data_IF_558859382983
#
_entry.id   IF_558859382983
#
_cell.length_a   1.000
_cell.length_b   1.000
_cell.length_c   1.000
_cell.angle_alpha   90.00
_cell.angle_beta   90.00
_cell.angle_gamma   90.00
#
_symmetry.space_group_name_H-M   'P 1'
#
loop_
_entity.id
_entity.type
_entity.pdbx_description
1 polymer ?
#
# COMPACT_ATOMS: atom_id res chain seq x y z
N UNK A 1 23.17 10.04 -12.59
CA UNK A 1 22.29 9.11 -13.03
C UNK A 1 22.50 8.14 -12.41
N UNK A 2 20.97 7.36 -12.35
CA UNK A 2 20.88 6.49 -11.55
C UNK A 2 21.31 5.46 -12.83
N UNK A 3 21.89 4.08 -12.93
CA UNK A 3 21.98 3.00 -13.65
C UNK A 3 20.43 1.93 -13.73
N UNK A 4 20.80 1.62 -14.74
CA UNK A 4 19.42 0.26 -15.11
C UNK A 4 19.40 -0.63 -14.17
N UNK A 5 20.46 -1.09 -13.35
CA UNK A 5 21.02 -2.10 -12.37
C UNK A 5 20.77 -1.51 -10.83
N UNK A 6 21.04 -0.27 -10.85
CA UNK A 6 20.99 0.28 -9.50
C UNK A 6 18.94 -0.05 -9.43
N UNK A 7 18.44 0.68 -10.38
CA UNK A 7 16.97 0.43 -10.68
C UNK A 7 16.19 -0.72 -10.52
N UNK A 8 16.85 -1.73 -10.79
CA UNK A 8 16.72 -3.22 -10.79
C UNK A 8 16.88 -3.72 -9.07
N UNK A 9 17.90 -3.31 -8.45
CA UNK A 9 18.11 -3.69 -7.09
C UNK A 9 17.48 -3.03 -6.41
N UNK A 10 16.93 -1.81 -6.83
CA UNK A 10 15.54 -0.77 -5.60
C UNK A 10 14.23 -1.88 -5.67
N UNK A 11 14.03 -2.58 -6.96
CA UNK A 11 13.10 -2.81 -7.53
C UNK A 11 12.62 -4.31 -6.70
N UNK A 12 13.94 -5.01 -6.82
CA UNK A 12 14.12 -6.24 -6.28
C UNK A 12 13.93 -5.98 -4.26
N UNK A 13 14.92 -5.17 -3.91
CA UNK A 13 14.29 -4.38 -2.21
C UNK A 13 12.72 -4.55 -2.07
N UNK A 14 12.20 -3.40 -3.16
CA UNK A 14 10.45 -3.57 -2.94
C UNK A 14 9.60 -4.93 -2.37
N UNK A 15 10.36 -5.14 -3.76
CA UNK A 15 9.63 -7.10 -3.95
C UNK A 15 9.85 -7.80 -2.56
N UNK A 16 11.13 -8.15 -2.10
CA UNK A 16 11.60 -8.51 -0.72
C UNK A 16 10.89 -8.13 -0.02
N UNK A 17 10.82 -6.43 0.48
CA UNK A 17 10.02 -6.50 1.50
C UNK A 17 8.56 -6.75 1.30
N UNK A 18 7.43 -6.52 0.39
CA UNK A 18 6.38 -7.00 0.25
C UNK A 18 6.43 -8.29 0.56
N UNK A 19 7.34 -9.63 0.07
CA UNK A 19 7.06 -10.49 0.60
C UNK A 19 7.20 -10.97 2.10
N UNK A 20 8.44 -10.12 2.47
CA UNK A 20 8.28 -10.49 3.86
C UNK A 20 6.98 -9.89 4.74
N UNK A 21 6.17 -8.77 4.51
CA UNK A 21 4.76 -8.50 4.87
C UNK A 21 3.72 -9.63 4.59
N UNK A 22 4.06 -10.03 3.85
CA UNK A 22 2.71 -11.30 2.99
C UNK A 22 3.60 -12.47 4.42
N UNK A 23 4.15 -12.55 4.13
CA UNK A 23 4.86 -13.77 5.62
C UNK A 23 4.83 -13.35 6.95
N UNK A 24 4.26 -12.64 7.43
CA UNK A 24 4.30 -11.71 8.78
C UNK A 24 5.18 -11.27 9.52
N UNK A 25 6.30 -10.70 8.61
CA UNK A 25 7.67 -10.83 8.86
C UNK A 25 7.84 -8.66 9.07
N UNK A 26 6.62 -8.41 9.46
CA UNK A 26 6.91 -6.93 9.22
C UNK A 26 7.58 -6.07 9.66
N UNK A 27 8.18 -6.55 10.56
CA UNK A 27 9.58 -6.10 11.45
C UNK A 27 10.39 -5.89 10.42
N UNK A 28 11.11 -6.62 9.97
CA UNK A 28 12.07 -6.78 8.64
C UNK A 28 11.37 -6.00 7.39
N UNK A 29 10.40 -6.02 6.84
CA UNK A 29 10.14 -5.58 5.62
C UNK A 29 10.20 -4.00 5.87
N UNK A 30 9.23 -3.08 7.25
CA UNK A 30 9.18 -1.87 7.68
C UNK A 30 11.28 -1.48 7.42
N UNK A 31 11.64 -2.41 8.36
CA UNK A 31 13.50 -1.71 8.18
C UNK A 31 13.81 -1.71 6.55
N UNK A 32 13.75 -2.58 5.87
CA UNK A 32 13.59 -2.47 4.00
C UNK A 32 13.42 -1.41 3.39
N UNK A 33 11.88 -0.83 3.77
CA UNK A 33 11.11 -0.11 3.41
C UNK A 33 11.89 1.17 4.15
N UNK A 34 11.81 1.68 5.10
CA UNK A 34 12.67 2.76 5.78
C UNK A 34 14.51 3.06 5.23
N UNK A 35 14.97 2.07 5.41
CA UNK A 35 15.95 2.04 4.66
C UNK A 35 16.11 2.50 3.38
N UNK A 36 15.08 1.98 2.35
CA UNK A 36 15.43 2.40 0.87
C UNK A 36 14.84 3.89 0.81
N UNK A 37 13.74 4.80 1.99
CA UNK A 37 13.80 6.10 1.64
C UNK A 37 14.77 7.36 2.63
N UNK A 38 15.43 5.78 3.04
CA UNK A 38 16.63 6.83 3.43
C UNK A 38 17.87 7.24 2.48
N UNK A 39 17.48 6.17 1.33
CA UNK A 39 18.61 6.22 0.12
C UNK A 39 17.49 7.17 -0.72
N UNK A 40 16.56 6.48 -0.80
CA UNK A 40 15.75 7.85 -1.81
C UNK A 40 14.36 8.22 -1.19
N UNK A 41 14.23 9.30 -0.69
CA UNK A 41 12.94 9.78 0.40
C UNK A 41 12.04 9.99 -0.25
N UNK A 42 12.22 10.07 -1.86
CA UNK A 42 10.93 10.35 -2.50
C UNK A 42 10.38 8.65 -3.98
N UNK A 43 10.58 7.80 -2.97
CA UNK A 43 10.79 6.56 -3.50
C UNK A 43 9.23 6.02 -3.59
N UNK A 44 8.64 6.36 -4.16
CA UNK A 44 7.07 5.86 -3.97
C UNK A 44 6.90 4.45 -3.35
N UNK A 45 7.37 3.52 -3.89
CA UNK A 45 6.93 1.83 -4.34
C UNK A 45 7.38 1.77 -2.51
N UNK A 46 8.27 2.46 -2.25
CA UNK A 46 8.94 1.98 0.01
C UNK A 46 7.77 2.47 0.25
N UNK A 47 7.26 3.84 0.34
CA UNK A 47 6.42 4.90 1.04
C UNK A 47 4.66 4.31 0.93
N UNK A 48 4.36 3.29 -0.17
CA UNK A 48 3.54 1.98 -0.59
C UNK A 48 3.34 0.68 0.25
N UNK A 49 4.27 0.43 0.08
CA UNK A 49 5.18 -0.89 1.24
C UNK A 49 5.07 -0.34 2.54
N UNK A 50 5.96 1.08 3.25
CA UNK A 50 5.39 1.11 4.47
C UNK A 50 4.07 1.02 4.93
N UNK A 51 3.18 1.94 3.71
CA UNK A 51 1.57 2.19 4.21
C UNK A 51 1.14 0.87 4.66
N UNK A 52 1.56 -0.25 3.59
CA UNK A 52 0.72 -1.83 3.67
C UNK A 52 1.53 -2.29 4.69
N UNK A 53 3.06 -2.62 5.02
CA UNK A 53 3.47 -2.80 6.60
C UNK A 53 2.59 -2.38 7.64
N UNK A 54 2.03 -0.95 7.64
CA UNK A 54 1.52 -0.65 8.85
C UNK A 54 -0.63 -1.12 9.04
N UNK A 55 -0.91 -1.12 7.80
CA UNK A 55 -2.64 -1.89 7.12
C UNK A 55 -2.80 -3.00 8.11
N UNK A 56 -1.42 -4.10 7.29
CA UNK A 56 -1.60 -5.47 8.12
C UNK A 56 -0.97 -5.28 9.41
N UNK A 57 -0.74 -4.48 10.17
CA UNK A 57 -1.02 -4.69 11.80
C UNK A 57 -1.80 -3.95 12.83
N UNK A 58 -3.06 -3.59 11.44
CA UNK A 58 -3.70 -2.62 12.12
C UNK A 58 -3.41 -0.85 12.51
N UNK A 59 -2.12 -0.68 12.64
CA UNK A 59 -1.57 0.98 12.39
C UNK A 59 -2.19 2.00 11.13
N UNK A 60 -3.75 1.79 11.44
CA UNK A 60 -4.62 2.50 9.98
C UNK A 60 -4.29 4.31 10.21
N UNK A 61 -3.60 4.83 11.12
CA UNK A 61 -3.57 6.21 11.29
C UNK A 61 -2.37 6.58 10.80
N UNK A 62 -1.58 5.52 10.82
CA UNK A 62 -0.37 6.26 10.46
C UNK A 62 0.23 5.39 8.73
N UNK A 63 -0.78 4.40 8.64
CA UNK A 63 -0.84 4.37 7.19
C UNK A 63 -1.32 5.50 5.85
N UNK A 64 -2.47 5.89 7.03
CA UNK A 64 -2.91 6.66 6.44
C UNK A 64 -2.26 8.60 6.17
N UNK A 65 -1.61 8.46 7.14
CA UNK A 65 -1.04 10.12 7.48
C UNK A 65 0.25 9.73 5.90
N UNK A 66 1.02 8.36 5.67
CA UNK A 66 1.54 8.23 4.64
C UNK A 66 0.75 8.36 3.17
N UNK A 67 -0.23 7.67 2.81
CA UNK A 67 -1.18 7.36 2.08
C UNK A 67 -1.69 8.76 1.47
N UNK A 68 -1.47 9.87 2.79
CA UNK A 68 -1.95 11.38 2.31
C UNK A 68 -0.88 11.80 1.76
N UNK A 69 -0.01 11.53 1.97
CA UNK A 69 1.66 12.19 1.67
C UNK A 69 1.67 12.04 0.05
N UNK A 70 0.96 11.11 -0.21
CA UNK A 70 1.12 10.29 -1.89
C UNK A 70 -0.09 10.63 -3.12
N UNK A 71 0.76 10.79 -4.06
CA UNK A 71 -0.54 11.00 -5.24
C UNK A 71 -1.52 10.36 -5.28
N UNK A 72 -2.43 10.79 -5.62
CA UNK A 72 -4.05 9.68 -5.74
C UNK A 72 -4.26 8.72 -7.31
N UNK A 73 -3.14 8.27 -7.33
CA UNK A 73 -3.24 7.07 -7.84
C UNK A 73 -3.98 5.59 -7.71
N UNK A 74 -3.73 4.69 -8.61
CA UNK A 74 -4.79 3.29 -8.30
C UNK A 74 -4.39 2.96 -7.32
N UNK A 75 -3.15 2.77 -7.00
CA UNK A 75 -2.47 2.04 -6.15
C UNK A 75 -2.35 2.73 -4.44
N UNK A 76 -2.39 3.75 -4.48
CA UNK A 76 -2.70 4.95 -3.20
C UNK A 76 -4.39 4.87 -3.12
N UNK A 77 -4.92 4.58 -4.54
CA UNK A 77 -6.68 4.39 -3.95
C UNK A 77 -6.80 2.80 -3.30
N UNK A 78 -6.44 2.19 -3.77
CA UNK A 78 -6.81 0.88 -3.52
C UNK A 78 -6.24 1.00 -2.03
N UNK A 79 -4.70 0.85 -1.79
CA UNK A 79 -4.77 0.66 -0.19
C UNK A 79 -5.19 1.53 0.64
N UNK A 80 -5.41 2.80 0.25
CA UNK A 80 -7.04 3.73 0.91
C UNK A 80 -8.32 2.64 1.29
N UNK A 81 -8.66 2.35 0.44
CA UNK A 81 -10.42 1.44 0.45
C UNK A 81 -9.53 -0.20 1.14
N UNK A 82 -8.87 -0.62 0.95
CA UNK A 82 -8.14 -2.17 1.84
C UNK A 82 -8.00 -1.58 3.12
N UNK A 83 -7.29 -0.65 3.45
CA UNK A 83 -7.36 0.23 5.19
C UNK A 83 -8.90 0.68 5.57
N UNK A 84 -9.75 1.24 4.98
CA UNK A 84 -10.86 1.23 5.28
C UNK A 84 -11.88 -0.14 5.46
N UNK A 85 -12.09 -0.57 4.73
CA UNK A 85 -12.24 -1.97 4.71
C UNK A 85 -12.34 -2.76 5.59
N UNK A 86 -10.75 -2.99 6.33
CA UNK A 86 -10.66 -3.49 7.43
C UNK A 86 -10.73 -3.28 8.55
N UNK A 87 -10.88 -1.74 8.50
CA UNK A 87 -11.69 -0.58 9.69
C UNK A 87 -13.16 -0.97 9.87
N UNK A 88 -13.76 -1.25 8.96
CA UNK A 88 -15.31 -1.79 8.81
C UNK A 88 -16.18 0.14 8.35
N UNK A 89 -15.11 1.10 7.72
CA UNK A 89 -15.92 2.13 7.42
C UNK A 89 -16.29 2.35 5.98
N UNK A 90 -16.93 1.12 5.44
CA UNK A 90 -17.79 0.84 4.39
C UNK A 90 -17.82 2.21 3.21
N UNK A 91 -18.51 3.45 4.02
CA UNK A 91 -19.19 4.55 3.66
C UNK A 91 -17.95 5.24 3.10
N UNK A 92 -16.97 5.31 4.15
CA UNK A 92 -15.65 6.31 3.37
C UNK A 92 -15.17 5.10 2.09
N UNK A 93 -14.64 3.84 2.44
CA UNK A 93 -13.96 2.76 1.82
C UNK A 93 -14.83 3.23 0.03
N UNK A 94 -16.06 3.20 0.21
CA UNK A 94 -17.07 3.41 -0.66
C UNK A 94 -16.82 4.42 -1.75
N UNK A 95 -16.56 5.69 -1.00
CA UNK A 95 -16.51 6.83 -1.62
C UNK A 95 -14.58 6.76 -2.49
N UNK A 96 -14.20 6.23 -1.63
CA UNK A 96 -12.68 6.63 -2.25
C UNK A 96 -13.21 5.33 -3.81
N UNK A 97 -13.37 4.31 -3.59
CA UNK A 97 -13.54 3.31 -4.49
C UNK A 97 -14.00 3.59 -5.81
N UNK A 98 -15.16 4.38 -5.76
CA UNK A 98 -15.87 4.89 -6.90
C UNK A 98 -15.07 5.99 -7.80
N UNK A 99 -13.77 6.42 -7.24
CA UNK A 99 -12.51 7.05 -8.01
C UNK A 99 -11.53 5.90 -9.00
N UNK A 100 -11.88 5.02 -8.90
CA UNK A 100 -11.15 3.54 -9.09
C UNK A 100 -12.04 2.62 -10.30
N UNK A 101 -13.01 2.65 -9.80
CA UNK A 101 -14.06 1.29 -10.38
C UNK A 101 -14.31 0.81 -11.75
N UNK A 102 -14.00 2.34 -12.76
CA UNK A 102 -14.06 1.81 -13.53
C UNK A 102 -13.30 1.41 -14.85
N UNK A 103 -11.93 1.81 -13.95
CA UNK A 103 -10.49 1.53 -14.47
C UNK A 103 -9.91 -0.26 -14.94
N UNK A 104 -11.37 -1.26 -14.02
CA UNK A 104 -11.19 -2.78 -14.43
C UNK A 104 -9.45 -2.81 -13.94
N UNK A 105 -8.72 -2.15 -13.34
CA UNK A 105 -7.11 -2.54 -13.26
C UNK A 105 -7.29 -3.50 -11.83
N UNK A 106 -6.09 -4.01 -11.85
CA UNK A 106 -6.34 -5.28 -10.31
C UNK A 106 -6.25 -4.46 -9.18
N UNK A 107 -5.98 -3.39 -9.21
CA UNK A 107 -5.99 -2.36 -7.75
C UNK A 107 -7.25 -2.40 -7.54
N UNK A 108 -8.24 -2.06 -8.38
CA UNK A 108 -9.78 -1.74 -8.49
C UNK A 108 -9.86 -3.06 -8.15
N UNK A 109 -10.07 -4.23 -8.74
CA UNK A 109 -10.58 -5.27 -8.72
C UNK A 109 -9.77 -6.17 -6.94
N UNK A 110 -9.22 -5.78 -6.62
CA UNK A 110 -8.63 -6.02 -5.44
C UNK A 110 -8.93 -5.34 -3.87
N UNK A 111 -9.63 -4.01 -4.33
CA UNK A 111 -10.18 -3.32 -3.45
C UNK A 111 -11.57 -3.62 -3.09
N UNK A 112 -12.19 -3.80 -4.47
CA UNK A 112 -13.14 -4.41 -4.11
C UNK A 112 -13.78 -5.51 -3.38
N UNK A 113 -12.83 -6.31 -4.11
CA UNK A 113 -12.92 -7.92 -3.04
C UNK A 113 -12.86 -7.07 -1.60
N UNK A 114 -11.82 -6.37 -0.91
CA UNK A 114 -12.18 -6.28 0.07
C UNK A 114 -13.07 -5.30 1.06
N UNK A 115 -13.49 -4.84 -0.07
CA UNK A 115 -15.23 -4.50 0.25
C UNK A 115 -16.16 -5.10 0.65
N UNK A 116 -15.94 -6.00 -0.07
CA UNK A 116 -16.89 -6.61 -0.48
C UNK A 116 -17.05 -8.10 0.56
N UNK A 117 -15.82 -8.58 1.20
CA UNK A 117 -15.76 -9.01 2.70
C UNK A 117 -15.66 -8.33 3.65
N UNK A 118 -15.69 -6.97 4.11
CA UNK A 118 -16.30 -6.02 5.27
C UNK A 118 -17.19 -6.06 5.38
N UNK A 119 -18.24 -6.31 4.28
CA UNK A 119 -19.77 -6.51 4.44
C UNK A 119 -20.80 -7.43 4.77
N UNK A 120 -20.32 -8.53 4.45
CA UNK A 120 -20.69 -10.05 5.05
C UNK A 120 -20.53 -10.21 6.47
N UNK A 121 -19.76 -9.44 6.96
CA UNK A 121 -19.52 -10.02 8.63
C UNK A 121 -20.11 -8.74 9.44
#
# INVERSE_FOLDING_TARGET
>A
MVTTQTKDDISMLVQLGMAACMNGDVYNARKMFENLLEYEPDLRAASLGLAFSRIVTDEFQEAEDILNGLSEDDDTLSLKVISLSLQRNSDEAGTIYNKIKDKHSPEALTAKQFMDYSADR
#
